data_IF_716873945808
#
_entry.id   IF_716873945808
#
_cell.length_a   1.000
_cell.length_b   1.000
_cell.length_c   1.000
_cell.angle_alpha   90.00
_cell.angle_beta   90.00
_cell.angle_gamma   90.00
#
_symmetry.space_group_name_H-M   'P 1'
#
loop_
_entity.id
_entity.type
_entity.pdbx_description
1 polymer ?
#
# COMPACT_ATOMS: atom_id res chain seq x y z
N UNK A 1 10.92 -32.82 16.97
CA UNK A 1 11.86 -32.37 17.04
C UNK A 1 12.42 -30.93 15.61
N UNK A 2 11.46 -31.20 14.75
CA UNK A 2 11.83 -30.50 13.74
C UNK A 2 10.56 -29.81 13.12
N UNK A 3 9.90 -28.49 14.50
CA UNK A 3 8.88 -27.60 13.98
C UNK A 3 9.38 -26.52 14.51
N UNK A 4 10.45 -26.24 15.12
CA UNK A 4 11.12 -25.46 15.76
C UNK A 4 12.13 -24.29 14.56
N UNK A 5 12.54 -24.92 13.80
CA UNK A 5 13.68 -24.48 13.17
C UNK A 5 12.65 -24.02 11.49
N UNK A 6 11.87 -23.92 11.04
CA UNK A 6 10.87 -23.47 10.11
C UNK A 6 10.46 -22.08 11.10
N UNK A 7 9.76 -22.24 12.18
CA UNK A 7 9.23 -20.60 12.89
C UNK A 7 10.43 -19.73 12.78
N UNK A 8 11.57 -20.19 13.16
CA UNK A 8 12.45 -19.10 13.35
C UNK A 8 12.73 -18.16 12.07
N UNK A 9 12.74 -19.51 10.96
CA UNK A 9 13.24 -18.81 9.72
C UNK A 9 11.84 -18.00 8.92
N UNK A 10 10.69 -17.91 9.40
CA UNK A 10 9.89 -17.20 8.59
C UNK A 10 9.72 -15.88 9.73
N UNK A 11 10.23 -15.99 11.32
CA UNK A 11 9.86 -15.04 12.05
C UNK A 11 10.97 -13.91 12.20
N UNK A 12 13.02 -14.62 11.44
CA UNK A 12 13.82 -13.32 11.06
C UNK A 12 13.49 -12.65 9.50
N UNK A 13 12.80 -13.45 8.73
CA UNK A 13 12.47 -12.67 7.74
C UNK A 13 11.17 -12.08 7.74
N UNK A 14 10.90 -12.06 8.42
CA UNK A 14 9.36 -10.98 8.48
C UNK A 14 9.99 -9.71 9.38
N UNK A 15 11.46 -9.59 10.49
CA UNK A 15 11.49 -9.01 10.90
C UNK A 15 12.57 -8.03 9.33
N UNK A 16 13.61 -8.84 9.21
CA UNK A 16 14.23 -7.75 7.84
C UNK A 16 13.00 -7.46 6.83
N UNK A 17 12.31 -7.95 6.51
CA UNK A 17 10.95 -7.50 5.61
C UNK A 17 10.11 -6.06 6.17
N UNK A 18 10.11 -6.30 7.64
CA UNK A 18 9.56 -4.79 8.29
C UNK A 18 10.48 -4.07 8.61
N UNK A 19 11.96 -3.95 8.68
CA UNK A 19 12.94 -3.06 8.71
C UNK A 19 12.90 -2.53 7.24
N UNK A 20 13.02 -3.67 6.12
CA UNK A 20 13.52 -2.93 4.72
C UNK A 20 12.01 -1.98 4.61
N UNK A 21 10.75 -2.42 5.12
CA UNK A 21 9.84 -1.96 4.83
C UNK A 21 9.73 -0.51 5.59
N UNK A 22 10.24 -0.29 6.66
CA UNK A 22 10.41 1.30 7.51
C UNK A 22 11.05 1.88 7.06
N UNK A 23 12.47 1.18 6.14
CA UNK A 23 13.21 2.44 5.75
C UNK A 23 12.61 3.05 4.60
N UNK A 24 11.93 2.19 3.96
CA UNK A 24 11.41 2.88 2.56
C UNK A 24 10.15 3.54 2.57
N UNK A 25 9.15 3.30 3.75
CA UNK A 25 8.16 4.11 4.18
C UNK A 25 8.24 5.29 4.63
N UNK A 26 9.06 6.16 4.16
CA UNK A 26 9.29 7.28 4.58
C UNK A 26 8.10 8.42 4.11
N UNK A 27 7.25 8.58 5.18
CA UNK A 27 7.04 9.47 5.89
C UNK A 27 5.47 9.47 6.66
N UNK A 28 4.50 9.19 5.79
CA UNK A 28 3.37 9.57 6.07
C UNK A 28 2.11 8.47 5.92
N UNK A 29 2.17 7.78 5.32
CA UNK A 29 1.10 6.64 5.27
C UNK A 29 0.78 5.08 6.26
N UNK A 30 2.06 5.04 6.39
CA UNK A 30 1.91 4.21 7.25
C UNK A 30 1.96 4.75 8.47
N UNK A 31 1.30 3.65 9.06
CA UNK A 31 0.32 4.41 10.80
C UNK A 31 1.34 3.19 12.14
N UNK A 32 1.90 2.41 11.46
CA UNK A 32 2.76 1.74 12.61
C UNK A 32 1.37 0.66 13.22
N UNK A 33 1.76 0.34 14.40
CA UNK A 33 0.84 -0.80 15.26
C UNK A 33 -0.38 -0.27 15.75
N UNK A 34 -0.78 0.98 14.71
CA UNK A 34 -2.59 1.68 14.73
C UNK A 34 -3.35 -0.13 14.87
N UNK A 35 -4.18 0.48 15.80
CA UNK A 35 -5.42 -1.00 15.69
C UNK A 35 -6.90 -0.31 14.31
N UNK A 36 -7.17 -1.81 14.48
CA UNK A 36 -8.44 -1.88 13.44
C UNK A 36 -9.77 -1.09 14.09
N UNK A 37 -9.79 -0.49 14.78
CA UNK A 37 -10.52 0.26 15.73
C UNK A 37 -10.19 2.04 15.52
N UNK A 38 -8.91 2.12 16.04
CA UNK A 38 -8.49 3.60 15.99
C UNK A 38 -8.33 4.05 13.99
N UNK A 39 -8.24 2.80 13.33
CA UNK A 39 -8.13 2.90 11.89
C UNK A 39 -9.48 3.02 11.03
N UNK A 40 -11.14 2.41 11.86
CA UNK A 40 -11.52 2.71 11.28
C UNK A 40 -12.50 4.10 11.78
N UNK A 41 -11.77 4.44 13.07
CA UNK A 41 -12.34 5.87 13.35
C UNK A 41 -11.70 7.09 12.13
N UNK A 42 -10.64 7.12 12.07
CA UNK A 42 -10.24 7.84 11.48
C UNK A 42 -10.38 8.13 9.79
N UNK A 43 -11.12 6.70 9.17
CA UNK A 43 -11.84 7.12 8.24
C UNK A 43 -13.32 7.06 8.07
N UNK A 44 -13.60 7.25 9.08
CA UNK A 44 -15.28 6.97 9.14
C UNK A 44 -15.66 8.49 8.58
N UNK A 45 -14.93 9.38 8.80
CA UNK A 45 -15.50 10.55 8.20
C UNK A 45 -14.98 10.84 6.74
N UNK A 46 -14.37 10.02 5.74
CA UNK A 46 -13.43 10.15 5.09
C UNK A 46 -14.07 9.85 3.72
N UNK A 47 -13.59 10.74 2.54
CA UNK A 47 -13.93 10.05 1.39
C UNK A 47 -13.46 8.65 0.99
N UNK A 48 -14.54 7.78 0.15
CA UNK A 48 -14.13 6.34 -0.43
C UNK A 48 -13.48 6.76 -1.53
N UNK A 49 -12.27 5.36 -1.01
CA UNK A 49 -10.99 5.68 -1.32
C UNK A 49 -9.65 5.84 -0.85
N UNK A 50 -9.91 6.18 0.15
CA UNK A 50 -9.11 6.63 1.74
C UNK A 50 -8.85 5.47 2.12
N UNK A 51 -7.16 5.65 2.36
CA UNK A 51 -6.69 4.40 2.70
C UNK A 51 -5.50 4.47 3.57
N UNK A 52 -4.80 4.00 4.87
CA UNK A 52 -3.82 3.74 5.19
C UNK A 52 -3.08 2.36 5.11
N UNK A 53 -1.92 2.17 5.67
CA UNK A 53 -1.61 1.25 5.94
C UNK A 53 -1.08 0.76 7.08
N UNK A 54 -1.01 -0.28 8.25
CA UNK A 54 -0.66 -0.60 9.31
C UNK A 54 -0.17 -1.99 9.81
N UNK A 55 0.04 -2.36 10.72
CA UNK A 55 0.59 -3.41 11.14
C UNK A 55 -0.55 -4.15 11.15
N UNK A 56 -0.70 -5.76 10.88
CA UNK A 56 -1.67 -6.53 11.52
C UNK A 56 -2.29 -6.82 12.91
N UNK A 57 -2.69 -7.06 12.93
CA UNK A 57 -3.68 -7.44 14.66
C UNK A 57 -3.36 -8.75 14.85
N UNK A 58 -3.25 -9.89 13.88
CA UNK A 58 -3.41 -11.02 13.40
C UNK A 58 -1.55 -11.86 13.29
N UNK A 59 -1.98 -13.00 14.03
CA UNK A 59 -0.22 -13.53 13.94
C UNK A 59 -0.02 -13.61 12.50
N UNK A 60 -0.83 -14.08 11.75
CA UNK A 60 -0.52 -14.73 10.30
C UNK A 60 -0.17 -14.16 9.33
N UNK A 61 -0.30 -12.52 9.48
CA UNK A 61 -0.53 -11.41 8.29
C UNK A 61 0.29 -10.66 9.23
N UNK A 62 1.41 -9.99 8.34
CA UNK A 62 2.35 -8.44 8.87
C UNK A 62 1.91 -7.30 8.64
N UNK A 63 0.65 -7.43 7.71
CA UNK A 63 0.48 -6.07 7.06
C UNK A 63 -0.88 -5.58 6.79
N UNK A 64 -1.64 -4.98 7.17
CA UNK A 64 -3.11 -4.38 6.51
C UNK A 64 -3.12 -3.32 6.11
N UNK A 65 -4.24 -3.21 4.83
CA UNK A 65 -4.89 -1.69 4.78
C UNK A 65 -5.80 -1.80 4.89
N UNK A 66 -6.35 -0.56 5.89
CA UNK A 66 -7.46 -0.25 6.11
C UNK A 66 -7.88 1.08 4.88
N UNK A 67 -9.11 0.67 4.75
CA UNK A 67 -9.49 1.51 3.08
C UNK A 67 -11.23 1.51 3.50
N UNK A 68 -11.79 3.27 3.09
CA UNK A 68 -12.56 3.44 3.45
C UNK A 68 -13.53 3.34 1.69
N UNK A 69 -14.80 2.26 2.11
CA UNK A 69 -14.98 1.88 0.84
C UNK A 69 -16.80 2.59 0.99
N UNK A 70 -17.52 1.85 -0.32
CA UNK A 70 -18.76 2.55 -0.15
C UNK A 70 -19.60 1.55 0.76
N UNK A 71 -18.90 0.80 1.27
CA UNK A 71 -19.80 -0.21 1.93
C UNK A 71 -19.31 0.38 4.09
N UNK A 72 -18.35 1.44 4.08
CA UNK A 72 -17.43 1.78 5.01
C UNK A 72 -16.30 1.64 5.09
N UNK A 73 -15.49 1.59 6.63
CA UNK A 73 -14.05 1.06 6.45
C UNK A 73 -14.13 -0.75 6.52
N UNK A 74 -12.97 -0.70 5.90
CA UNK A 74 -12.54 -2.34 5.70
C UNK A 74 -11.12 -2.44 5.65
N UNK A 75 -10.84 -3.67 6.37
CA UNK A 75 -9.39 -3.58 6.58
C UNK A 75 -9.10 -5.21 5.35
N UNK A 76 -7.89 -4.75 5.20
CA UNK A 76 -7.52 -6.04 3.75
C UNK A 76 -6.26 -6.12 3.98
N UNK A 77 -6.11 -7.70 4.71
CA UNK A 77 -4.51 -7.94 4.85
C UNK A 77 -3.95 -8.46 3.99
N UNK A 78 -2.71 -8.22 4.10
CA UNK A 78 -1.62 -8.46 3.42
C UNK A 78 -0.74 -9.66 3.75
N UNK A 79 -0.84 -10.74 2.94
CA UNK A 79 0.11 -12.48 3.00
C UNK A 79 1.43 -12.02 2.85
N UNK A 80 2.09 -12.47 3.28
CA UNK A 80 3.85 -12.32 3.21
C UNK A 80 4.01 -13.88 2.76
N UNK A 81 4.15 -14.49 2.00
CA UNK A 81 5.07 -15.76 1.69
C UNK A 81 6.00 -15.96 0.58
N UNK A 82 6.92 -16.34 0.59
CA UNK A 82 8.08 -17.22 -0.85
C UNK A 82 8.82 -15.34 -0.91
N UNK A 83 8.98 -14.54 -0.02
CA UNK A 83 9.46 -13.49 -0.62
C UNK A 83 8.17 -12.43 -1.05
N UNK A 84 7.24 -12.57 -1.19
CA UNK A 84 6.20 -11.40 -2.27
C UNK A 84 4.71 -11.22 -1.26
N UNK A 85 4.45 -10.18 -1.41
CA UNK A 85 3.16 -9.56 -1.10
C UNK A 85 2.04 -10.00 -1.74
N UNK A 86 0.56 -10.41 -0.92
CA UNK A 86 -0.57 -10.37 -1.89
C UNK A 86 -1.32 -9.81 -0.94
N UNK A 87 -2.18 -9.56 -1.56
CA UNK A 87 -3.99 -9.24 -1.00
C UNK A 87 -4.53 -10.57 -0.35
N UNK A 88 -5.27 -10.34 0.96
CA UNK A 88 -5.82 -11.84 1.38
C UNK A 88 -6.67 -11.90 0.43
N UNK A 89 -6.91 -13.12 -0.04
CA UNK A 89 -8.00 -13.98 -1.10
C UNK A 89 -9.02 -13.90 -0.84
N UNK A 90 -9.32 -13.79 0.07
CA UNK A 90 -11.04 -14.41 1.25
C UNK A 90 -11.70 -12.55 0.93
N UNK A 91 -10.58 -11.84 0.45
CA UNK A 91 -11.24 -10.43 0.54
C UNK A 91 -11.67 -9.91 -0.96
N UNK A 92 -11.53 -10.50 -1.98
CA UNK A 92 -11.57 -9.94 -3.75
C UNK A 92 -11.99 -11.48 -4.13
N UNK A 93 -13.32 -10.66 -4.31
CA UNK A 93 -14.01 -11.74 -5.23
C UNK A 93 -14.05 -11.75 -6.76
N UNK A 94 -12.40 -11.82 -6.83
CA UNK A 94 -11.94 -12.83 -8.38
C UNK A 94 -9.74 -12.54 -8.30
N UNK A 95 -9.89 -13.64 -9.58
CA UNK A 95 -8.86 -13.82 -9.25
C UNK A 95 -7.27 -14.09 -9.72
N UNK A 96 -6.63 -12.75 -9.96
CA UNK A 96 -5.79 -12.12 -10.32
C UNK A 96 -5.13 -11.03 -9.10
N UNK A 97 -4.85 -11.99 -7.86
CA UNK A 97 -4.05 -11.45 -7.05
C UNK A 97 -2.65 -11.62 -7.53
N UNK A 98 -2.33 -10.67 -7.86
CA UNK A 98 -0.57 -10.46 -7.80
C UNK A 98 0.45 -10.08 -6.79
N UNK A 99 1.53 -10.89 -7.24
CA UNK A 99 2.62 -11.07 -6.07
C UNK A 99 3.50 -9.75 -6.63
N UNK A 100 4.06 -9.25 -5.16
CA UNK A 100 4.78 -7.91 -5.33
C UNK A 100 6.20 -8.26 -4.56
N UNK A 101 6.96 -7.65 -4.63
CA UNK A 101 8.52 -7.56 -4.00
C UNK A 101 8.14 -6.61 -2.83
N UNK A 102 7.46 -5.97 -3.01
CA UNK A 102 7.36 -4.92 -2.02
C UNK A 102 5.80 -4.32 -1.63
N UNK A 103 5.60 -3.99 -0.31
CA UNK A 103 3.97 -3.98 -0.26
C UNK A 103 3.86 -1.83 -0.49
N UNK A 104 4.84 -1.24 -0.79
CA UNK A 104 4.58 -0.17 -1.31
C UNK A 104 4.22 -0.08 -3.13
N UNK A 105 4.80 -1.15 -3.66
CA UNK A 105 4.54 -1.50 -5.29
C UNK A 105 3.32 -2.44 -5.08
N UNK A 106 2.76 -2.92 -4.34
CA UNK A 106 1.42 -3.75 -4.02
C UNK A 106 0.14 -2.16 -4.16
N UNK A 107 0.64 -1.89 -3.24
CA UNK A 107 -0.65 -0.70 -2.72
C UNK A 107 -0.05 0.40 -4.34
N UNK A 108 0.72 1.00 -4.71
CA UNK A 108 0.88 1.52 -5.95
C UNK A 108 0.32 0.87 -7.33
N UNK A 109 0.13 -0.26 -7.25
CA UNK A 109 -0.63 -1.15 -8.46
C UNK A 109 -1.84 -0.88 -8.14
N UNK A 110 -2.61 -0.89 -6.92
CA UNK A 110 -3.92 -1.10 -6.52
C UNK A 110 -4.30 0.31 -6.38
N UNK A 111 -3.26 1.57 -6.54
CA UNK A 111 -3.76 2.59 -6.38
C UNK A 111 -4.16 3.39 -7.94
N UNK A 112 -3.32 2.43 -9.11
CA UNK A 112 -3.23 2.84 -10.28
C UNK A 112 -4.60 2.27 -10.84
N UNK A 113 -4.80 0.60 -10.24
CA UNK A 113 -5.85 -0.08 -11.19
C UNK A 113 -7.46 0.79 -10.97
N UNK A 114 -7.47 1.82 -9.41
CA UNK A 114 -8.56 2.02 -9.00
C UNK A 114 -9.02 3.73 -9.95
N UNK A 115 -7.75 4.29 -10.84
CA UNK A 115 -7.45 5.51 -11.78
C UNK A 115 -8.07 5.15 -12.55
N UNK A 116 -7.66 3.92 -13.05
CA UNK A 116 -8.27 3.47 -14.65
C UNK A 116 -9.60 2.89 -14.47
N UNK A 117 -10.14 2.66 -13.91
CA UNK A 117 -11.49 1.89 -13.06
C UNK A 117 -12.25 3.35 -13.39
N UNK A 118 -12.33 4.78 -12.90
CA UNK A 118 -12.75 5.57 -12.94
C UNK A 118 -12.56 6.38 -14.43
N UNK A 119 -11.90 6.16 -14.92
CA UNK A 119 -11.42 7.08 -15.89
C UNK A 119 -12.07 6.13 -17.34
N UNK A 120 -12.62 5.23 -17.34
CA UNK A 120 -13.06 4.15 -17.89
C UNK A 120 -14.50 4.08 -18.05
N UNK A 121 -15.16 5.36 -17.79
CA UNK A 121 -16.89 5.27 -16.94
C UNK A 121 -17.50 6.60 -17.82
N UNK A 122 -17.44 6.59 -19.22
CA UNK A 122 -18.13 7.68 -20.12
C UNK A 122 -19.79 7.10 -20.34
N UNK A 123 -19.91 5.87 -19.84
CA UNK A 123 -21.50 5.04 -19.54
C UNK A 123 -22.07 4.86 -18.11
N UNK A 124 -22.89 5.25 -17.69
CA UNK A 124 -23.46 5.39 -16.50
C UNK A 124 -24.06 3.54 -16.24
N UNK A 125 -22.95 2.63 -15.88
CA UNK A 125 -23.81 1.71 -16.16
C UNK A 125 -23.67 1.30 -14.58
N UNK A 126 -25.01 0.97 -14.33
CA UNK A 126 -25.63 0.73 -12.85
C UNK A 126 -24.99 -0.71 -12.22
N UNK A 127 -24.78 -0.11 -10.76
CA UNK A 127 -24.21 -1.10 -9.60
C UNK A 127 -24.52 -2.61 -9.98
N UNK A 128 -23.98 -3.41 -11.09
CA UNK A 128 -23.98 -4.96 -10.86
C UNK A 128 -24.02 -5.17 -9.60
N UNK A 129 -25.03 -5.26 -8.93
CA UNK A 129 -25.18 -6.86 -7.27
C UNK A 129 -24.14 -6.59 -6.23
N UNK A 130 -24.16 -5.75 -5.60
CA UNK A 130 -23.95 -5.78 -4.00
C UNK A 130 -22.29 -5.94 -3.59
N UNK A 131 -21.68 -5.87 -4.91
CA UNK A 131 -19.70 -5.89 -4.12
C UNK A 131 -19.19 -4.81 -4.70
N UNK A 132 -18.98 -4.48 -3.03
CA UNK A 132 -18.16 -3.74 -2.55
C UNK A 132 -16.96 -3.49 -3.14
N UNK A 133 -16.66 -2.12 -4.49
CA UNK A 133 -15.37 -2.49 -4.90
C UNK A 133 -14.36 -1.78 -4.61
N UNK A 134 -13.04 -2.39 -3.96
CA UNK A 134 -11.95 -1.86 -3.23
C UNK A 134 -11.27 -0.90 -4.32
N UNK A 135 -11.56 0.46 -3.93
CA UNK A 135 -11.08 1.65 -4.08
C UNK A 135 -9.93 2.04 -3.35
N UNK A 136 -8.59 2.12 -3.97
CA UNK A 136 -7.55 3.11 -2.90
C UNK A 136 -7.26 4.32 -4.13
N UNK A 137 -7.40 5.29 -3.51
CA UNK A 137 -7.09 6.77 -4.03
C UNK A 137 -6.19 7.73 -3.35
N UNK A 138 -6.65 7.64 -2.22
CA UNK A 138 -6.34 8.40 -1.24
C UNK A 138 -5.13 8.31 0.06
N UNK A 139 -3.99 8.39 0.14
CA UNK A 139 -3.41 8.00 1.67
C UNK A 139 -3.73 8.87 2.63
N UNK A 140 -4.64 8.37 3.96
CA UNK A 140 -3.89 8.93 4.90
C UNK A 140 -2.66 9.19 5.54
N UNK A 141 -2.04 10.61 5.67
CA UNK A 141 -0.82 11.10 6.03
C UNK A 141 -1.34 11.19 7.67
N UNK A 142 -0.18 10.03 8.65
CA UNK A 142 0.53 10.42 10.22
C UNK A 142 1.18 11.76 10.30
N UNK A 143 1.82 12.25 9.36
CA UNK A 143 2.49 13.16 9.46
C UNK A 143 2.73 14.16 7.85
N UNK A 144 3.03 15.57 7.84
CA UNK A 144 3.13 16.12 6.52
C UNK A 144 4.19 15.89 6.20
N UNK A 145 4.20 15.32 5.16
CA UNK A 145 5.76 14.80 4.27
C UNK A 145 6.26 15.53 4.09
N UNK A 146 7.91 15.81 4.10
CA UNK A 146 9.00 16.40 3.93
C UNK A 146 8.74 17.23 2.10
N UNK A 147 8.96 18.63 2.38
CA UNK A 147 8.73 18.97 0.87
C UNK A 147 9.73 18.15 -0.22
N UNK A 148 10.94 17.92 0.10
CA UNK A 148 11.92 17.41 -0.44
C UNK A 148 11.28 16.07 -1.16
N UNK A 149 9.88 15.12 0.07
CA UNK A 149 9.38 13.68 -0.55
C UNK A 149 8.34 13.91 -1.47
N UNK A 150 7.85 15.12 -1.53
CA UNK A 150 6.73 15.47 -2.28
C UNK A 150 7.43 16.28 -3.60
N UNK A 151 8.40 17.03 -3.30
CA UNK A 151 8.95 17.57 -4.80
C UNK A 151 9.44 15.95 -5.68
N UNK A 152 10.24 14.52 -4.90
CA UNK A 152 10.06 13.64 -5.24
C UNK A 152 9.16 12.79 -6.00
N UNK A 153 8.09 12.52 -5.24
CA UNK A 153 6.89 11.93 -5.94
C UNK A 153 6.16 12.87 -7.39
N UNK A 154 6.15 14.60 -6.98
CA UNK A 154 5.56 15.24 -8.28
C UNK A 154 6.64 15.01 -9.45
N UNK A 155 8.26 14.79 -9.31
CA UNK A 155 9.06 14.22 -10.44
C UNK A 155 9.08 13.21 -10.99
N UNK A 156 8.87 11.98 -10.22
CA UNK A 156 8.18 10.61 -10.39
C UNK A 156 7.48 10.37 -11.22
N UNK A 157 6.05 11.16 -10.75
CA UNK A 157 4.95 11.15 -11.57
C UNK A 157 5.22 11.69 -13.11
N UNK A 158 5.83 12.58 -13.28
CA UNK A 158 6.17 13.25 -14.86
C UNK A 158 7.48 12.51 -15.58
N UNK A 159 8.22 11.96 -15.22
CA UNK A 159 9.47 11.81 -16.06
C UNK A 159 10.00 10.15 -14.94
N UNK A 160 10.39 9.49 -15.61
CA UNK A 160 11.02 7.77 -15.39
C UNK A 160 12.58 8.13 -15.40
N UNK A 161 12.78 9.13 -16.38
CA UNK A 161 14.04 9.60 -17.00
C UNK A 161 14.99 10.53 -15.93
N UNK A 162 15.39 9.91 -14.41
CA UNK A 162 15.83 10.66 -13.78
C UNK A 162 17.43 11.18 -14.27
N UNK A 163 17.89 10.27 -14.90
CA UNK A 163 19.01 10.46 -15.16
C UNK A 163 19.80 11.72 -16.35
N UNK A 164 18.56 12.18 -16.49
CA UNK A 164 18.47 13.02 -17.89
C UNK A 164 18.15 14.60 -17.17
N UNK A 165 17.53 14.71 -15.69
CA UNK A 165 17.43 15.46 -15.40
C UNK A 165 18.45 16.29 -15.10
N UNK A 166 18.68 17.90 -14.89
CA UNK A 166 20.05 18.90 -14.69
C UNK A 166 20.44 18.79 -13.17
N UNK A 167 20.59 17.83 -12.56
CA UNK A 167 20.23 17.34 -10.93
C UNK A 167 21.41 16.69 -10.55
N UNK A 168 22.21 17.42 -9.21
CA UNK A 168 23.16 16.96 -8.70
C UNK A 168 23.33 14.84 -8.42
N UNK A 169 23.85 13.92 -8.96
CA UNK A 169 24.06 12.41 -8.65
C UNK A 169 23.43 12.50 -7.08
N UNK A 170 23.60 13.39 -6.36
CA UNK A 170 22.92 12.83 -5.05
C UNK A 170 21.35 13.01 -4.97
N UNK A 171 21.00 13.99 -5.79
CA UNK A 171 19.35 14.17 -5.75
C UNK A 171 18.93 12.61 -6.64
N UNK A 172 19.44 12.55 -7.53
CA UNK A 172 19.28 11.39 -8.95
C UNK A 172 19.34 10.26 -7.93
N UNK A 173 20.04 9.80 -7.34
CA UNK A 173 20.09 8.52 -6.23
C UNK A 173 18.93 8.59 -5.32
N UNK A 174 18.75 9.84 -4.49
CA UNK A 174 17.14 9.87 -3.98
C UNK A 174 15.73 10.15 -5.07
N UNK A 175 15.86 10.01 -6.18
CA UNK A 175 14.91 9.92 -6.47
C UNK A 175 14.91 8.30 -6.96
N UNK A 176 15.68 8.16 -7.87
CA UNK A 176 15.58 6.69 -7.80
C UNK A 176 15.80 5.67 -6.89
N UNK A 177 15.81 5.74 -5.64
CA UNK A 177 15.71 5.17 -4.27
C UNK A 177 14.11 5.23 -4.00
N UNK A 178 13.55 6.19 -4.56
CA UNK A 178 11.90 5.28 -4.47
C UNK A 178 11.25 6.21 -5.80
N UNK A 179 11.07 5.09 -6.42
CA UNK A 179 10.45 4.59 -7.43
C UNK A 179 8.77 5.08 -8.21
N UNK A 180 8.45 4.98 -6.62
CA UNK A 180 6.78 4.92 -6.38
C UNK A 180 6.02 6.32 -6.73
N UNK A 181 4.88 6.43 -6.90
CA UNK A 181 4.01 7.55 -7.21
C UNK A 181 3.77 7.91 -5.92
N UNK A 182 2.94 7.17 -5.04
CA UNK A 182 1.98 7.55 -3.89
C UNK A 182 3.10 7.81 -2.73
#
# INVERSE_FOLDING_TARGET
MLTETTERRTQTKSTDAVEDFSHVLVDCWYWGSLTANEAKEILQDTSEGTFLVRDSSQRDYLFTISAMTSAGPTNLRIEYKDGKFKLDSVVLVKPKLKQFDSVVHLVEHYVQLSRTSCKGRTTPLAPSNGTVQLLLMTPVYTATPSLQHLCRIAINKTTRRVQELPLPNRLKDYLTDYSYNV
#
